data_IF_561689111072
#
_entry.id   IF_561689111072
#
_cell.length_a   1.000
_cell.length_b   1.000
_cell.length_c   1.000
_cell.angle_alpha   90.00
_cell.angle_beta   90.00
_cell.angle_gamma   90.00
#
_symmetry.space_group_name_H-M   'P 1'
#
loop_
_entity.id
_entity.type
_entity.pdbx_description
1 polymer ?
#
# COMPACT_ATOMS: atom_id res chain seq x y z
N UNK A 1 15.32 -3.76 11.17
CA UNK A 1 14.15 -2.46 11.39
C UNK A 1 15.52 -1.68 10.84
N UNK A 2 16.50 -1.55 10.77
CA UNK A 2 17.94 -0.49 9.80
C UNK A 2 17.68 -1.22 8.48
N UNK A 3 17.44 -1.99 7.89
CA UNK A 3 17.53 -2.97 6.86
C UNK A 3 16.39 -2.63 6.52
N UNK A 4 15.26 -2.38 6.74
CA UNK A 4 13.79 -2.01 6.25
C UNK A 4 13.81 -0.79 5.97
N UNK A 5 14.46 0.32 6.41
CA UNK A 5 14.04 1.70 6.52
C UNK A 5 15.24 2.08 5.10
N UNK A 6 16.41 1.62 5.27
CA UNK A 6 17.46 1.79 3.74
C UNK A 6 16.81 0.98 2.65
N UNK A 7 15.67 -0.22 2.68
CA UNK A 7 15.28 -0.69 1.64
C UNK A 7 14.09 0.38 1.20
N UNK A 8 13.25 1.13 1.74
CA UNK A 8 12.40 2.09 1.85
C UNK A 8 12.51 3.41 1.07
N UNK A 9 13.88 3.98 1.71
CA UNK A 9 14.54 5.00 1.27
C UNK A 9 15.44 5.27 -0.29
N UNK A 10 15.85 3.81 -0.41
CA UNK A 10 16.07 3.24 -1.26
C UNK A 10 15.33 3.78 -2.84
N UNK A 11 14.32 2.41 -2.64
CA UNK A 11 12.96 2.90 -3.35
C UNK A 11 12.36 4.15 -3.89
N UNK A 12 12.17 4.87 -2.52
CA UNK A 12 11.93 6.57 -2.99
C UNK A 12 13.52 7.23 -3.53
N UNK A 13 14.40 6.98 -3.81
CA UNK A 13 15.08 7.78 -4.35
C UNK A 13 14.87 7.16 -5.97
N UNK A 14 15.35 5.95 -5.92
CA UNK A 14 14.50 5.30 -7.07
C UNK A 14 13.90 5.82 -7.95
N UNK A 15 12.50 5.65 -7.32
CA UNK A 15 10.93 6.44 -7.74
C UNK A 15 10.96 8.36 -8.07
N UNK A 16 11.79 8.27 -7.69
CA UNK A 16 12.21 10.41 -7.86
C UNK A 16 13.00 10.30 -9.08
N UNK A 17 14.27 9.31 -8.91
CA UNK A 17 14.90 9.40 -10.47
C UNK A 17 13.93 8.84 -11.58
N UNK A 18 13.13 7.58 -11.57
CA UNK A 18 12.17 7.67 -12.39
C UNK A 18 11.33 8.74 -12.95
N UNK A 19 10.83 9.40 -12.01
CA UNK A 19 9.93 10.59 -12.81
C UNK A 19 10.83 11.54 -12.95
N UNK A 20 11.82 11.75 -12.71
CA UNK A 20 12.71 12.77 -13.06
C UNK A 20 13.60 12.68 -14.82
N UNK A 21 13.35 11.22 -14.74
CA UNK A 21 14.14 10.84 -16.18
C UNK A 21 12.42 10.26 -16.99
N UNK A 22 11.60 10.39 -16.37
CA UNK A 22 10.36 10.39 -17.63
C UNK A 22 10.21 9.17 -18.33
N UNK A 23 10.27 7.93 -17.02
CA UNK A 23 10.56 6.59 -17.65
C UNK A 23 9.50 5.45 -16.60
N UNK A 24 8.52 5.04 -17.17
CA UNK A 24 7.98 3.49 -16.26
C UNK A 24 8.70 3.06 -15.40
N UNK A 25 8.48 2.54 -14.49
CA UNK A 25 9.05 1.20 -13.73
C UNK A 25 8.50 0.07 -13.54
N UNK A 26 9.20 -1.21 -13.38
CA UNK A 26 8.77 -2.37 -13.41
C UNK A 26 9.29 -3.02 -11.87
N UNK A 27 8.31 -4.04 -11.26
CA UNK A 27 8.72 -3.79 -9.77
C UNK A 27 7.59 -5.20 -9.53
N UNK A 28 8.18 -5.65 -8.15
CA UNK A 28 7.43 -7.15 -7.81
C UNK A 28 6.75 -6.43 -6.62
N UNK A 29 5.04 -6.69 -6.70
CA UNK A 29 4.38 -6.38 -5.44
C UNK A 29 4.43 -7.13 -4.45
N UNK A 30 4.75 -7.18 -3.04
CA UNK A 30 4.67 -8.02 -2.08
C UNK A 30 3.11 -8.41 -1.30
N UNK A 31 2.98 -9.21 -0.60
CA UNK A 31 1.69 -9.36 0.46
C UNK A 31 2.18 -10.12 1.48
N UNK A 32 1.51 -9.66 2.53
CA UNK A 32 1.54 -10.78 3.64
C UNK A 32 0.70 -12.03 3.88
N UNK A 33 1.44 -13.46 4.19
CA UNK A 33 1.25 -14.67 4.07
C UNK A 33 0.70 -14.61 6.28
N UNK A 34 -0.23 -15.79 6.31
CA UNK A 34 -0.30 -15.62 7.56
C UNK A 34 0.59 -15.69 9.06
N UNK A 35 1.85 -16.55 8.12
CA UNK A 35 3.41 -17.08 8.79
C UNK A 35 4.20 -15.39 9.04
N UNK A 36 3.25 -14.14 8.29
CA UNK A 36 4.03 -12.75 8.50
C UNK A 36 5.37 -12.82 7.57
N UNK A 37 4.99 -13.27 6.64
CA UNK A 37 6.37 -13.06 5.40
C UNK A 37 5.98 -12.32 4.43
N UNK A 38 6.31 -12.04 4.02
CA UNK A 38 6.12 -10.93 2.32
C UNK A 38 6.81 -11.33 1.36
N UNK A 39 5.78 -11.84 0.31
CA UNK A 39 5.89 -13.01 -0.61
C UNK A 39 5.48 -11.95 -1.89
N UNK A 40 5.74 -12.59 -3.14
CA UNK A 40 5.70 -11.75 -4.07
C UNK A 40 3.92 -12.48 -4.74
N UNK A 41 3.36 -11.16 -4.74
CA UNK A 41 1.71 -11.40 -5.59
C UNK A 41 2.04 -12.19 -6.56
N UNK A 42 1.02 -12.56 -7.24
CA UNK A 42 0.60 -13.36 -8.25
C UNK A 42 1.97 -14.13 -9.33
N UNK A 43 2.29 -14.97 -8.18
CA UNK A 43 3.72 -15.69 -8.80
C UNK A 43 4.93 -14.87 -8.90
N UNK A 44 5.06 -13.70 -8.50
CA UNK A 44 6.41 -12.89 -8.80
C UNK A 44 6.42 -12.10 -10.43
N UNK A 45 5.18 -11.94 -10.76
CA UNK A 45 4.47 -11.69 -11.76
C UNK A 45 5.07 -9.83 -11.55
N UNK A 46 5.60 -9.23 -12.61
CA UNK A 46 6.23 -7.96 -12.56
C UNK A 46 4.80 -6.88 -12.85
N UNK A 47 4.54 -5.74 -11.99
CA UNK A 47 3.95 -4.93 -12.27
C UNK A 47 5.38 -3.93 -13.16
N UNK A 48 4.29 -3.04 -13.98
CA UNK A 48 4.84 -1.81 -15.12
C UNK A 48 3.88 -1.15 -15.03
N UNK A 49 4.60 0.64 -14.66
CA UNK A 49 3.78 1.57 -13.98
C UNK A 49 4.45 2.41 -14.28
N UNK A 50 3.70 3.38 -14.33
CA UNK A 50 4.18 5.19 -14.92
C UNK A 50 4.05 5.82 -13.68
N UNK A 51 5.27 6.11 -12.47
CA UNK A 51 5.18 6.83 -11.81
C UNK A 51 5.09 8.26 -11.54
N UNK A 52 3.99 8.88 -10.69
CA UNK A 52 3.28 10.62 -11.23
C UNK A 52 4.10 11.04 -9.61
N UNK A 53 3.87 10.44 -8.86
CA UNK A 53 3.99 10.96 -7.27
C UNK A 53 4.27 10.13 -6.04
N UNK A 54 5.04 10.79 -5.13
CA UNK A 54 5.06 9.98 -3.89
C UNK A 54 3.98 10.48 -2.77
N UNK A 55 3.44 10.19 -2.01
CA UNK A 55 2.60 10.57 -0.96
C UNK A 55 3.20 10.06 0.45
N UNK A 56 2.76 10.76 1.64
CA UNK A 56 3.04 10.21 3.17
C UNK A 56 1.90 10.32 3.53
N UNK A 57 1.50 9.22 4.04
CA UNK A 57 0.01 9.28 4.74
C UNK A 57 0.60 7.97 5.95
N UNK A 58 0.04 8.00 7.12
CA UNK A 58 0.10 7.15 8.08
C UNK A 58 1.09 6.35 7.87
N UNK A 59 2.37 7.10 8.08
CA UNK A 59 3.91 6.79 8.46
C UNK A 59 4.58 5.98 7.03
N UNK A 60 3.94 5.38 6.13
CA UNK A 60 4.04 4.80 4.73
C UNK A 60 3.90 5.84 3.73
N UNK A 61 5.41 5.71 3.20
CA UNK A 61 5.12 6.27 1.37
C UNK A 61 4.65 5.41 0.43
N UNK A 62 3.34 5.99 -0.50
CA UNK A 62 2.59 5.29 -1.61
C UNK A 62 2.80 6.04 -2.89
N UNK A 63 3.61 5.27 -3.26
CA UNK A 63 3.58 5.69 -4.62
C UNK A 63 1.95 6.02 -5.48
N UNK A 64 1.54 7.05 -6.04
CA UNK A 64 0.53 7.29 -7.43
C UNK A 64 0.80 7.18 -8.95
N UNK A 65 0.84 6.28 -9.18
CA UNK A 65 1.25 5.96 -10.39
C UNK A 65 -0.06 5.57 -11.62
N UNK A 66 0.36 5.74 -12.75
CA UNK A 66 -0.85 5.07 -13.29
C UNK A 66 -0.32 3.81 -14.38
N UNK A 67 -1.40 2.82 -14.47
CA UNK A 67 -1.57 1.62 -15.12
C UNK A 67 -2.09 1.50 -16.21
N UNK A 68 -1.19 1.72 -17.03
CA UNK A 68 -2.12 1.74 -18.49
C UNK A 68 -3.03 0.64 -18.82
N UNK A 69 -2.68 -0.78 -18.39
CA UNK A 69 -3.13 -1.97 -19.09
C UNK A 69 -4.87 -1.86 -18.32
N UNK A 70 -4.99 -0.73 -17.26
CA UNK A 70 -6.39 -0.24 -16.51
C UNK A 70 -6.93 0.76 -16.63
N UNK A 71 -6.26 1.94 -17.33
CA UNK A 71 -6.15 3.19 -17.73
C UNK A 71 -6.74 3.92 -16.22
N UNK A 72 -6.07 3.22 -15.59
CA UNK A 72 -6.32 3.88 -14.07
C UNK A 72 -5.04 4.05 -13.18
N UNK A 73 -5.31 5.67 -12.90
CA UNK A 73 -4.47 6.01 -11.62
C UNK A 73 -5.16 4.95 -10.56
N UNK A 74 -3.80 4.74 -9.56
CA UNK A 74 -3.41 3.82 -8.84
C UNK A 74 -2.25 3.81 -7.83
N UNK A 75 -2.67 3.60 -6.09
CA UNK A 75 -1.60 3.41 -5.39
C UNK A 75 -0.76 2.18 -4.71
N UNK A 76 -0.01 2.85 -4.86
CA UNK A 76 1.10 1.31 -4.27
C UNK A 76 2.04 1.78 -2.99
N UNK A 77 2.19 0.81 -1.68
CA UNK A 77 2.94 0.91 -0.48
C UNK A 77 4.36 0.69 -1.18
N UNK A 78 5.33 1.50 -1.01
CA UNK A 78 6.67 2.14 -1.27
C UNK A 78 7.67 0.41 -0.53
N UNK A 79 7.23 0.35 0.23
CA UNK A 79 7.85 -0.69 1.54
C UNK A 79 7.21 -1.96 0.97
N UNK A 80 6.29 -2.50 0.05
CA UNK A 80 5.72 -3.40 -0.48
C UNK A 80 6.54 -3.39 -1.60
N UNK A 81 7.25 -3.05 -2.58
CA UNK A 81 7.76 -2.74 -3.42
C UNK A 81 9.00 -3.23 -3.83
N UNK A 82 9.52 -4.73 -4.36
CA UNK A 82 10.86 -5.22 -4.43
C UNK A 82 10.76 -5.16 -6.21
N UNK A 83 12.45 -5.38 -5.78
CA UNK A 83 13.50 -5.41 -7.18
C UNK A 83 12.85 -4.56 -8.46
N UNK A 84 12.42 -3.06 -8.05
CA UNK A 84 12.43 -1.78 -9.04
C UNK A 84 13.56 -2.01 -10.09
N UNK A 85 12.93 -1.87 -10.91
CA UNK A 85 13.85 -1.36 -12.21
C UNK A 85 13.43 -0.43 -13.37
N UNK A 86 13.59 0.53 -14.01
CA UNK A 86 13.66 1.53 -14.87
C UNK A 86 13.38 0.55 -16.34
N UNK A 87 12.95 1.05 -16.97
CA UNK A 87 12.41 0.30 -18.47
C UNK A 87 12.67 1.41 -19.04
N UNK A 88 12.96 0.91 -20.56
CA UNK A 88 12.55 1.63 -21.49
C UNK A 88 11.77 3.11 -22.01
N UNK A 89 11.06 2.98 -21.18
CA UNK A 89 9.34 3.16 -21.94
C UNK A 89 9.49 4.64 -20.98
N UNK A 90 8.71 5.90 -21.79
CA UNK A 90 8.68 7.25 -21.15
C UNK A 90 6.95 6.48 -20.29
N UNK A 91 6.82 7.68 -19.30
CA UNK A 91 5.56 7.86 -18.48
C UNK A 91 4.33 7.98 -19.69
N UNK A 92 3.44 7.21 -19.16
CA UNK A 92 1.83 8.05 -19.94
C UNK A 92 0.98 8.03 -18.62
N UNK A 93 -0.26 8.76 -18.81
CA UNK A 93 -1.23 9.28 -18.07
C UNK A 93 -0.99 10.47 -17.27
N UNK A 94 -0.36 11.58 -18.02
CA UNK A 94 0.24 12.48 -17.40
C UNK A 94 -1.49 13.45 -17.68
N UNK A 95 -2.08 13.08 -18.84
CA UNK A 95 -3.63 13.98 -18.55
C UNK A 95 -4.32 13.32 -17.09
N UNK A 96 -4.60 11.95 -16.76
CA UNK A 96 -4.96 11.82 -15.94
C UNK A 96 -4.56 12.24 -14.47
N UNK A 97 -3.34 11.97 -14.74
CA UNK A 97 -2.97 13.15 -12.89
C UNK A 97 -2.70 14.94 -13.55
N UNK A 98 -2.87 15.08 -14.50
CA UNK A 98 -3.25 16.55 -14.00
C UNK A 98 -4.55 16.73 -13.63
N UNK A 99 -5.60 15.74 -13.79
CA UNK A 99 -6.77 16.35 -13.21
C UNK A 99 -6.81 15.73 -11.85
N UNK A 100 -5.87 15.01 -11.46
CA UNK A 100 -6.29 14.29 -10.35
C UNK A 100 -5.60 15.52 -9.06
N UNK A 101 -6.85 15.01 -7.46
CA UNK A 101 -6.56 16.02 -6.38
C UNK A 101 -5.83 14.77 -5.49
N UNK A 102 -4.93 15.03 -5.30
CA UNK A 102 -3.96 14.42 -4.31
C UNK A 102 -4.85 14.55 -2.99
N UNK A 103 -4.77 15.96 -2.19
CA UNK A 103 -5.70 15.62 -1.12
C UNK A 103 -7.16 15.01 -0.50
N UNK A 104 -7.84 15.58 -1.99
CA UNK A 104 -9.25 14.61 -1.58
C UNK A 104 -8.97 13.24 -1.95
N UNK A 105 -7.84 12.06 -2.84
CA UNK A 105 -7.94 11.12 -2.57
C UNK A 105 -7.22 10.57 -1.33
N UNK A 106 -5.92 11.28 -1.15
CA UNK A 106 -5.57 10.79 0.07
C UNK A 106 -6.83 10.76 1.23
N UNK A 107 -7.93 11.71 1.65
CA UNK A 107 -8.79 11.89 2.51
C UNK A 107 -9.57 11.04 2.20
N UNK A 108 -10.25 10.40 1.07
CA UNK A 108 -10.76 9.25 0.56
C UNK A 108 -10.40 8.17 0.76
N UNK A 109 -9.30 7.91 0.36
CA UNK A 109 -8.46 6.59 0.27
C UNK A 109 -8.47 5.98 1.69
N UNK A 110 -7.51 6.81 2.76
CA UNK A 110 -7.02 6.67 3.87
C UNK A 110 -7.43 7.15 4.98
N UNK A 111 -8.13 7.95 4.95
CA UNK A 111 -9.21 8.67 5.58
C UNK A 111 -8.77 8.86 6.99
N UNK A 112 -8.88 10.29 7.59
CA UNK A 112 -7.98 10.66 8.68
C UNK A 112 -9.07 11.20 9.44
N UNK A 113 -9.66 10.16 10.18
CA UNK A 113 -11.31 10.84 11.18
C UNK A 113 -11.28 10.40 12.73
N UNK A 114 -11.26 11.99 13.43
CA UNK A 114 -11.59 11.67 14.38
C UNK A 114 -12.24 10.66 15.23
N UNK A 115 -12.74 10.03 16.11
CA UNK A 115 -13.96 9.45 16.93
C UNK A 115 -13.38 9.18 18.37
N UNK A 116 -14.16 8.21 18.98
CA UNK A 116 -14.04 7.77 20.23
C UNK A 116 -13.05 6.48 20.26
N UNK A 117 -11.88 6.56 20.90
CA UNK A 117 -10.80 5.36 20.93
C UNK A 117 -11.59 4.61 21.66
N UNK A 118 -11.95 3.34 21.29
CA UNK A 118 -12.32 2.14 21.49
C UNK A 118 -11.39 1.02 21.48
N UNK A 119 -11.20 0.04 22.29
CA UNK A 119 -11.01 -1.65 21.98
C UNK A 119 -11.67 -2.02 21.33
N UNK A 120 -11.51 -2.90 20.16
CA UNK A 120 -12.75 -3.73 19.63
C UNK A 120 -11.93 -5.06 19.37
N UNK A 121 -12.73 -5.93 19.09
CA UNK A 121 -12.42 -7.31 18.54
C UNK A 121 -12.62 -7.45 17.46
N UNK A 122 -12.09 -7.92 16.64
CA UNK A 122 -12.47 -7.99 14.97
C UNK A 122 -12.03 -9.18 14.77
N UNK A 123 -12.90 -10.56 13.42
CA UNK A 123 -12.77 -11.25 13.44
C UNK A 123 -12.86 -11.00 11.16
N UNK A 124 -11.64 -12.19 11.21
CA UNK A 124 -11.47 -11.86 9.40
C UNK A 124 -11.29 -12.87 8.80
N UNK A 125 -11.58 -13.33 7.39
CA UNK A 125 -11.23 -14.68 6.57
C UNK A 125 -9.50 -14.26 6.40
N UNK A 126 -8.93 -15.45 6.45
CA UNK A 126 -7.67 -15.62 6.71
C UNK A 126 -6.94 -15.37 5.41
N UNK A 127 -7.67 -14.79 4.15
CA UNK A 127 -7.15 -13.94 2.81
C UNK A 127 -6.68 -12.27 3.69
N UNK A 128 -7.62 -11.99 4.59
CA UNK A 128 -7.17 -10.46 4.83
C UNK A 128 -6.31 -9.79 5.72
N UNK A 129 -5.37 -10.93 5.93
CA UNK A 129 -4.28 -10.57 6.68
C UNK A 129 -3.16 -9.95 6.35
N UNK A 130 -3.19 -9.71 5.13
CA UNK A 130 -2.48 -8.74 4.58
C UNK A 130 -3.06 -7.02 4.72
N UNK A 131 -4.19 -7.11 4.98
CA UNK A 131 -4.89 -6.29 5.12
C UNK A 131 -5.15 -5.47 6.26
N UNK A 132 -5.06 -6.27 7.48
CA UNK A 132 -4.74 -6.41 8.95
C UNK A 132 -3.87 -5.71 9.12
N UNK A 133 -2.46 -6.16 8.82
CA UNK A 133 -1.23 -6.03 8.97
C UNK A 133 -1.06 -4.90 8.70
N UNK A 134 -1.32 -4.45 7.36
CA UNK A 134 -1.00 -3.13 6.55
C UNK A 134 -1.99 -1.87 7.42
N UNK A 135 -2.97 -2.20 8.52
CA UNK A 135 -3.76 -1.02 8.87
C UNK A 135 -3.34 -1.27 10.46
N UNK A 136 -3.15 -2.13 11.21
CA UNK A 136 -3.26 -2.10 12.47
C UNK A 136 -1.18 -2.78 13.01
N UNK A 137 -0.66 -3.21 12.27
CA UNK A 137 0.76 -3.40 11.92
C UNK A 137 0.91 -4.56 12.67
N UNK A 138 2.28 -4.87 12.17
CA UNK A 138 3.04 -6.63 11.77
C UNK A 138 3.19 -6.96 13.90
N UNK A 139 2.57 -6.03 14.82
CA UNK A 139 2.96 -6.47 15.77
C UNK A 139 1.70 -6.19 16.68
N UNK A 140 0.71 -6.20 15.99
CA UNK A 140 -1.11 -6.87 16.29
C UNK A 140 -0.99 -7.96 16.72
N UNK A 141 -1.81 -8.16 17.92
CA UNK A 141 -2.47 -9.61 18.57
C UNK A 141 -3.26 -10.06 17.32
N UNK A 142 -2.76 -11.39 16.90
CA UNK A 142 -3.37 -12.53 15.94
C UNK A 142 -3.53 -13.69 16.76
N UNK A 143 -5.10 -13.88 16.79
CA UNK A 143 -5.63 -15.09 17.35
C UNK A 143 -6.00 -15.76 16.24
N UNK A 144 -5.44 -17.29 15.77
CA UNK A 144 -6.19 -17.68 15.01
C UNK A 144 -7.45 -18.78 16.01
N UNK A 145 -8.65 -18.16 15.24
CA UNK A 145 -10.03 -19.11 15.82
C UNK A 145 -10.02 -20.31 15.27
N UNK A 146 -11.22 -20.58 14.70
CA UNK A 146 -12.05 -21.74 13.33
C UNK A 146 -10.95 -22.00 12.49
N UNK A 147 -10.94 -23.18 11.65
CA UNK A 147 -10.39 -23.17 10.15
C UNK A 147 -10.71 -22.21 9.12
N UNK A 148 -10.00 -21.27 8.33
CA UNK A 148 -10.27 -20.07 7.55
C UNK A 148 -10.37 -18.93 8.15
N UNK A 149 -10.63 -18.48 9.69
CA UNK A 149 -10.49 -17.17 10.28
C UNK A 149 -9.66 -16.75 11.79
N UNK A 150 -9.44 -15.68 11.68
CA UNK A 150 -8.78 -15.22 12.75
C UNK A 150 -9.05 -13.99 13.44
N UNK A 151 -8.58 -13.68 14.59
CA UNK A 151 -9.01 -12.02 15.30
C UNK A 151 -8.04 -11.71 15.78
N UNK A 152 -8.37 -10.41 15.86
CA UNK A 152 -7.28 -9.49 16.25
C UNK A 152 -8.21 -8.82 17.58
N UNK A 153 -7.26 -8.01 18.00
CA UNK A 153 -7.69 -7.55 18.91
C UNK A 153 -7.14 -5.73 18.83
N UNK A 154 -7.75 -4.68 19.40
CA UNK A 154 -7.00 -3.74 18.27
C UNK A 154 -8.00 -1.86 19.14
N UNK A 155 -6.83 -0.78 19.27
CA UNK A 155 -7.74 0.25 19.60
C UNK A 155 -7.77 1.13 18.61
N UNK A 156 -8.99 1.54 17.98
CA UNK A 156 -9.63 2.26 16.79
C UNK A 156 -10.04 3.53 17.35
N UNK A 157 -10.34 4.88 16.78
CA UNK A 157 -11.15 5.72 16.73
C UNK A 157 -12.35 4.99 15.85
N UNK A 158 -13.39 4.96 16.58
CA UNK A 158 -14.71 4.85 15.92
C UNK A 158 -15.64 5.48 15.57
N UNK A 159 -15.49 5.20 14.15
CA UNK A 159 -16.27 6.22 12.88
C UNK A 159 -17.00 5.37 11.70
N UNK A 160 -17.74 6.25 11.29
CA UNK A 160 -18.48 6.21 10.13
C UNK A 160 -17.36 5.60 9.17
N UNK A 161 -16.65 5.91 9.04
CA UNK A 161 -15.01 5.52 8.20
C UNK A 161 -13.91 4.04 8.53
N UNK A 162 -13.90 3.96 10.03
CA UNK A 162 -13.60 2.66 10.47
C UNK A 162 -14.83 1.82 9.58
N UNK A 163 -16.14 1.75 9.89
CA UNK A 163 -16.72 0.83 9.68
C UNK A 163 -17.03 0.57 7.75
N UNK A 164 -16.78 1.67 7.37
CA UNK A 164 -16.56 1.66 6.02
C UNK A 164 -15.41 0.72 5.34
N UNK A 165 -14.40 1.07 6.10
CA UNK A 165 -12.99 -0.13 5.84
C UNK A 165 -13.18 -1.50 6.22
N UNK A 166 -13.90 -2.08 6.90
CA UNK A 166 -14.43 -2.58 7.28
C UNK A 166 -15.33 -3.58 6.52
#
# INVERSE_FOLDING_TARGET
>A
VKTENESIYYNVDFIHRAIQENRQISFQYMEWTLDRRLVPRKGGERYVISPWALSWNDENYYLIGYDAAADQLKHYRVDKMGSIQLTALEREGGSAFKSFDIAAYTNKTFGMYGGKEETVSLEFADRLIGVVIDRFGKETDIRRLAEGTFRIRVKVAVSGQFFGWL
#
